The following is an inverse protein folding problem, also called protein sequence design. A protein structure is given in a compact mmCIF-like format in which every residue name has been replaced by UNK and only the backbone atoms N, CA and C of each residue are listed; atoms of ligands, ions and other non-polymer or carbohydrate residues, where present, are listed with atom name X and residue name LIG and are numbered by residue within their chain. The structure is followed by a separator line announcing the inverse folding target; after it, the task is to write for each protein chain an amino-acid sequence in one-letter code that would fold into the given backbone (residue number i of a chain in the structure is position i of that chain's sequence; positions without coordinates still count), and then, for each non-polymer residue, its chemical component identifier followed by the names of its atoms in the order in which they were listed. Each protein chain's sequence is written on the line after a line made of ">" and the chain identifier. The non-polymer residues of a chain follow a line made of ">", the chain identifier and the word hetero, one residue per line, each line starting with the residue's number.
data_IF_811171357364
#
_entry.id   IF_811171357364
#
_cell.length_a   1.000
_cell.length_b   1.000
_cell.length_c   1.000
_cell.angle_alpha   90.00
_cell.angle_beta   90.00
_cell.angle_gamma   90.00
#
_symmetry.space_group_name_H-M   'P 1'
#
loop_
_entity.id
_entity.type
_entity.pdbx_description
1 polymer ?
#
# COMPACT_ATOMS: atom_id res chain seq x y z
N UNK A 1 11.83 15.25 3.27
CA UNK A 1 12.62 13.61 3.34
C UNK A 1 14.02 14.40 3.34
N UNK A 2 14.48 13.50 3.25
CA UNK A 2 16.09 13.81 3.41
C UNK A 2 16.89 14.36 1.60
N UNK A 3 17.76 15.25 1.82
CA UNK A 3 18.33 15.69 0.14
C UNK A 3 18.76 14.25 -0.94
N UNK A 4 19.10 13.68 -0.18
CA UNK A 4 19.49 12.24 -0.79
C UNK A 4 18.13 11.30 -1.08
N UNK A 5 17.34 11.47 -0.46
CA UNK A 5 15.77 10.64 -0.80
C UNK A 5 14.84 11.58 -1.89
N UNK A 6 15.50 12.90 -1.88
CA UNK A 6 15.04 13.26 -3.06
C UNK A 6 15.38 13.21 -4.53
N UNK A 7 16.77 12.94 -3.78
CA UNK A 7 17.65 12.74 -5.27
C UNK A 7 17.34 11.59 -6.22
N UNK A 8 17.55 10.36 -5.18
CA UNK A 8 16.77 9.33 -5.66
C UNK A 8 15.04 9.30 -6.46
N UNK A 9 14.74 9.86 -5.64
CA UNK A 9 13.40 9.89 -6.46
C UNK A 9 13.37 10.72 -7.94
N UNK A 10 14.31 11.84 -7.79
CA UNK A 10 14.07 11.99 -9.02
C UNK A 10 14.82 10.93 -10.09
N UNK A 11 15.46 10.81 -9.65
CA UNK A 11 16.37 9.22 -10.78
C UNK A 11 15.77 8.65 -11.11
N UNK A 12 14.89 8.08 -10.23
CA UNK A 12 13.73 6.91 -10.32
C UNK A 12 12.98 7.24 -11.18
N UNK A 13 11.87 8.63 -11.05
CA UNK A 13 11.05 9.21 -11.99
C UNK A 13 11.68 9.17 -13.26
N UNK A 14 12.79 9.15 -13.75
CA UNK A 14 13.44 8.87 -14.81
C UNK A 14 13.41 7.94 -15.61
N UNK A 15 13.36 7.10 -15.27
CA UNK A 15 13.36 5.25 -15.44
C UNK A 15 11.99 4.98 -16.55
N UNK A 16 12.23 4.35 -17.59
CA UNK A 16 10.97 3.82 -17.81
C UNK A 16 9.65 3.30 -17.05
N UNK A 17 8.56 2.92 -17.41
CA UNK A 17 7.92 2.87 -16.59
C UNK A 17 7.96 1.55 -16.43
N UNK A 18 8.55 0.65 -16.86
CA UNK A 18 8.92 -0.76 -16.70
C UNK A 18 9.80 -0.84 -15.36
N UNK A 19 11.01 -0.01 -16.06
CA UNK A 19 11.78 -0.71 -14.19
C UNK A 19 11.89 0.04 -13.39
N UNK A 20 10.67 1.26 -13.33
CA UNK A 20 10.21 2.08 -12.33
C UNK A 20 8.92 0.68 -11.64
N UNK A 21 8.20 0.08 -12.31
CA UNK A 21 7.76 -1.30 -11.70
C UNK A 21 8.39 -1.91 -10.92
N UNK A 22 9.52 -2.70 -12.01
CA UNK A 22 10.36 -3.50 -10.94
C UNK A 22 10.70 -3.30 -9.98
N UNK A 23 11.42 -1.59 -9.75
CA UNK A 23 11.76 -1.26 -8.26
C UNK A 23 11.00 -1.00 -7.26
N UNK A 24 10.39 -0.09 -8.00
CA UNK A 24 8.49 -0.49 -6.57
C UNK A 24 8.30 -1.86 -5.49
N UNK A 25 8.40 -2.73 -6.60
CA UNK A 25 8.53 -4.07 -6.26
C UNK A 25 9.34 -4.32 -5.08
N UNK A 26 10.89 -4.33 -5.65
CA UNK A 26 12.18 -4.45 -4.58
C UNK A 26 11.56 -3.52 -3.44
N UNK A 27 11.28 -2.41 -3.02
CA UNK A 27 11.06 -1.27 -2.57
C UNK A 27 10.30 -2.08 -1.39
N UNK A 28 9.00 -2.20 -2.02
CA UNK A 28 7.66 -3.01 -1.11
C UNK A 28 8.34 -4.05 -0.45
N UNK A 29 8.97 -4.82 -0.80
CA UNK A 29 9.08 -6.17 -0.23
C UNK A 29 10.35 -5.83 0.70
N UNK A 30 10.89 -4.82 0.46
CA UNK A 30 12.09 -4.00 1.57
C UNK A 30 11.44 -3.64 3.04
N UNK A 31 9.84 -3.28 2.94
CA UNK A 31 9.05 -2.74 3.77
C UNK A 31 8.41 -3.81 4.72
N UNK A 32 8.52 -4.87 4.34
CA UNK A 32 8.03 -6.09 4.92
C UNK A 32 8.46 -6.09 6.34
N UNK A 33 8.22 -5.97 7.58
CA UNK A 33 8.66 -5.69 8.71
C UNK A 33 9.36 -7.75 9.19
N UNK A 34 10.35 -7.94 9.47
CA UNK A 34 10.71 -9.05 10.40
C UNK A 34 9.41 -9.75 10.62
N UNK A 35 8.17 -10.29 10.38
CA UNK A 35 7.09 -11.01 11.21
C UNK A 35 6.85 -11.31 12.71
N UNK A 36 7.36 -9.84 13.21
CA UNK A 36 6.95 -9.68 14.88
C UNK A 36 6.02 -9.11 15.32
N UNK A 37 4.49 -9.19 14.63
CA UNK A 37 3.25 -9.01 15.13
C UNK A 37 2.81 -10.44 14.54
N UNK A 38 1.62 -10.96 15.50
CA UNK A 38 0.66 -11.99 14.80
C UNK A 38 0.37 -12.00 14.06
N UNK A 39 1.20 -12.91 12.58
CA UNK A 39 0.76 -12.85 11.43
C UNK A 39 -0.63 -13.08 11.73
N UNK A 40 -1.62 -12.60 10.55
CA UNK A 40 -2.76 -12.94 10.40
C UNK A 40 -2.85 -14.39 9.45
N UNK A 41 -3.12 -15.23 9.97
CA UNK A 41 -3.86 -16.03 9.24
C UNK A 41 -4.77 -16.19 8.33
N UNK A 42 -4.20 -17.19 6.97
CA UNK A 42 -4.73 -17.11 5.97
C UNK A 42 -6.01 -17.25 6.28
N UNK A 43 -6.70 -17.78 7.05
CA UNK A 43 -8.44 -17.96 7.50
C UNK A 43 -8.84 -16.95 8.11
N UNK A 44 -7.68 -16.19 8.73
CA UNK A 44 -8.64 -14.69 9.29
C UNK A 44 -7.94 -13.86 8.19
N UNK A 45 -7.51 -13.84 7.52
CA UNK A 45 -7.62 -12.70 6.04
C UNK A 45 -8.99 -13.09 5.36
N UNK A 46 -9.17 -14.39 4.60
CA UNK A 46 -10.10 -14.63 3.97
C UNK A 46 -11.52 -14.63 5.05
N UNK A 47 -11.59 -14.08 5.97
CA UNK A 47 -12.76 -14.19 6.92
C UNK A 47 -13.12 -12.54 6.33
N UNK A 48 -11.95 -12.11 6.97
CA UNK A 48 -12.45 -10.26 6.40
C UNK A 48 -12.51 -9.68 5.08
N UNK A 49 -11.98 -10.54 4.29
CA UNK A 49 -12.12 -10.60 2.91
C UNK A 49 -13.80 -10.84 2.57
N UNK A 50 -14.44 -11.80 3.13
CA UNK A 50 -15.69 -12.11 3.13
C UNK A 50 -16.68 -10.90 3.41
N UNK A 51 -16.20 -10.60 4.97
CA UNK A 51 -16.95 -9.60 5.80
C UNK A 51 -16.88 -8.44 5.10
N UNK A 52 -15.61 -7.63 3.97
CA UNK A 52 -16.05 -6.48 3.46
C UNK A 52 -16.65 -7.11 2.15
N UNK A 53 -16.91 -7.66 1.53
CA UNK A 53 -17.51 -8.55 0.23
C UNK A 53 -19.04 -8.15 0.49
N UNK A 54 -19.62 -9.18 1.98
CA UNK A 54 -21.24 -9.13 2.79
C UNK A 54 -21.26 -7.03 2.81
N UNK A 55 -20.25 -6.20 3.35
CA UNK A 55 -20.87 -5.22 3.52
C UNK A 55 -21.09 -4.31 1.93
N UNK A 56 -20.04 -4.64 0.90
CA UNK A 56 -20.38 -4.23 -0.04
C UNK A 56 -21.48 -4.25 -0.93
N UNK A 57 -22.08 -5.39 -0.90
CA UNK A 57 -22.89 -6.15 -1.14
C UNK A 57 -24.26 -5.52 -0.63
N UNK A 58 -24.28 -4.93 0.91
CA UNK A 58 -25.01 -4.49 1.45
C UNK A 58 -25.58 -2.99 1.12
N UNK A 59 -24.62 -2.45 0.32
CA UNK A 59 -24.83 -0.81 0.23
C UNK A 59 -24.18 -0.27 1.23
N UNK A 60 -22.69 -0.71 1.61
CA UNK A 60 -21.97 -0.12 2.73
C UNK A 60 -21.25 1.08 2.01
N UNK A 61 -21.53 2.41 2.66
CA UNK A 61 -20.78 3.24 1.39
C UNK A 61 -19.28 3.12 1.44
N UNK A 62 -18.66 3.12 0.44
CA UNK A 62 -17.32 3.50 -0.03
C UNK A 62 -16.58 5.12 0.32
N UNK A 63 -15.81 4.81 -0.01
CA UNK A 63 -14.97 6.16 0.02
C UNK A 63 -14.59 6.84 -1.39
N UNK A 64 -14.62 7.98 -1.95
CA UNK A 64 -13.87 8.67 -2.76
C UNK A 64 -12.43 8.10 -3.21
N UNK A 65 -12.22 7.60 -4.25
CA UNK A 65 -10.74 7.37 -4.58
C UNK A 65 -9.93 8.86 -3.93
N UNK A 66 -10.54 10.22 -4.37
CA UNK A 66 -9.53 10.85 -3.94
C UNK A 66 -8.94 10.85 -2.47
N UNK A 67 -10.63 10.54 -1.51
CA UNK A 67 -10.37 10.74 -0.20
C UNK A 67 -9.18 9.21 0.18
N UNK A 68 -9.75 8.04 -0.48
CA UNK A 68 -8.62 6.83 -0.13
C UNK A 68 -7.25 7.56 -0.36
N UNK A 69 -6.75 8.21 -1.61
CA UNK A 69 -5.50 8.67 -1.73
C UNK A 69 -5.08 9.42 -1.09
N UNK A 70 -6.15 10.63 -0.15
CA UNK A 70 -5.32 11.65 0.61
C UNK A 70 -5.55 10.77 2.20
N UNK A 71 -5.61 9.57 2.66
CA UNK A 71 -5.68 9.23 3.58
C UNK A 71 -4.23 8.25 3.59
N UNK A 72 -3.99 8.00 2.51
CA UNK A 72 -2.21 7.05 2.44
C UNK A 72 -1.39 8.43 2.15
N UNK A 73 -1.25 9.39 1.59
CA UNK A 73 -0.47 10.58 1.52
C UNK A 73 -0.75 11.42 2.97
N UNK A 74 -1.17 11.02 3.90
CA UNK A 74 -0.65 11.66 5.50
C UNK A 74 0.24 10.51 5.50
N UNK A 75 0.97 10.58 6.47
CA UNK A 75 1.76 9.83 7.73
C UNK A 75 0.84 9.40 8.56
N UNK A 76 0.04 8.29 8.41
CA UNK A 76 0.01 7.71 10.32
C UNK A 76 0.49 8.21 11.75
N UNK A 77 0.09 8.94 12.01
CA UNK A 77 0.68 8.97 13.44
C UNK A 77 0.87 8.29 14.21
#
# INVERSE_FOLDING_TARGET
>A
MSRTADQLLREVLALSPKERAELVIELLDSLEPPLSGEQRTDDAWIAEVERRARAALAGSPGISWDEARARIRLPSR
#
